data_IF_210873411234
#
_entry.id   IF_210873411234
#
_cell.length_a   1.000
_cell.length_b   1.000
_cell.length_c   1.000
_cell.angle_alpha   90.00
_cell.angle_beta   90.00
_cell.angle_gamma   90.00
#
_symmetry.space_group_name_H-M   'P 1'
#
loop_
_entity.id
_entity.type
_entity.pdbx_description
1 polymer ?
#
# COMPACT_ATOMS: atom_id res chain seq x y z
N UNK A 1 -14.73 29.97 -5.90
CA UNK A 1 -14.05 29.79 -4.56
C UNK A 1 -14.61 29.16 -3.86
N UNK A 2 -16.00 29.37 -3.56
CA UNK A 2 -16.66 28.30 -2.43
C UNK A 2 -16.33 26.63 -2.42
N UNK A 3 -16.73 26.49 -4.00
CA UNK A 3 -16.62 25.12 -4.43
C UNK A 3 -15.42 24.33 -4.52
N UNK A 4 -14.04 25.55 -4.36
CA UNK A 4 -12.83 24.26 -4.29
C UNK A 4 -12.51 23.83 -2.62
N UNK A 5 -13.52 24.22 -1.70
CA UNK A 5 -13.25 23.90 -0.49
C UNK A 5 -13.42 21.97 -0.48
N UNK A 6 -13.40 21.08 -0.05
CA UNK A 6 -13.78 19.66 0.01
C UNK A 6 -15.05 19.81 0.33
N UNK A 7 -15.69 20.63 1.99
CA UNK A 7 -16.90 20.58 2.34
C UNK A 7 -18.04 20.79 1.33
N UNK A 8 -17.34 21.95 0.31
CA UNK A 8 -18.35 22.81 -0.07
C UNK A 8 -18.43 22.46 -1.87
N UNK A 9 -17.65 21.63 -2.08
CA UNK A 9 -17.61 21.05 -3.47
C UNK A 9 -19.37 20.18 -4.45
N UNK A 10 -19.45 19.75 -3.25
CA UNK A 10 -20.83 18.81 -3.51
C UNK A 10 -21.90 19.53 -3.55
N UNK A 11 -21.75 20.79 -2.36
CA UNK A 11 -23.27 21.71 -2.82
C UNK A 11 -22.90 22.72 -3.62
N UNK A 12 -21.70 22.73 -4.29
CA UNK A 12 -21.35 23.61 -5.59
C UNK A 12 -21.53 22.77 -6.61
N UNK A 13 -20.99 21.47 -7.08
CA UNK A 13 -21.92 20.57 -7.87
C UNK A 13 -23.70 20.90 -8.20
N UNK A 14 -23.86 20.65 -6.75
CA UNK A 14 -25.61 20.65 -6.83
C UNK A 14 -26.02 21.97 -7.56
N UNK A 15 -25.42 22.87 -7.14
CA UNK A 15 -25.93 24.30 -7.38
C UNK A 15 -25.27 24.58 -8.57
N UNK A 16 -24.48 24.10 -9.61
CA UNK A 16 -24.05 24.00 -11.32
C UNK A 16 -25.24 23.67 -11.37
N UNK A 17 -24.97 21.88 -11.54
CA UNK A 17 -26.56 21.20 -12.06
C UNK A 17 -27.85 21.88 -12.34
N UNK A 18 -27.72 22.27 -11.13
CA UNK A 18 -29.50 23.06 -11.10
C UNK A 18 -29.34 24.47 -11.64
N UNK A 19 -28.44 25.53 -11.71
CA UNK A 19 -28.19 27.05 -12.35
C UNK A 19 -28.34 27.07 -13.59
N UNK A 20 -27.71 26.06 -14.14
CA UNK A 20 -27.00 25.72 -15.58
C UNK A 20 -27.92 24.65 -16.46
N UNK A 21 -27.92 25.31 -17.88
CA UNK A 21 -28.48 24.27 -18.85
C UNK A 21 -27.99 23.17 -19.20
N UNK A 22 -26.36 23.03 -19.61
CA UNK A 22 -25.20 22.64 -19.48
C UNK A 22 -24.53 22.72 -18.01
N UNK A 23 -24.31 22.06 -17.54
CA UNK A 23 -23.13 22.08 -16.00
C UNK A 23 -21.79 21.10 -16.07
N UNK A 24 -22.04 20.37 -17.20
CA UNK A 24 -20.72 19.75 -17.04
C UNK A 24 -19.77 20.44 -17.48
N UNK A 25 -19.31 20.91 -18.39
CA UNK A 25 -18.43 21.94 -18.70
C UNK A 25 -18.00 22.82 -17.20
N UNK A 26 -18.58 23.48 -16.45
CA UNK A 26 -18.42 23.48 -15.39
C UNK A 26 -17.93 22.97 -14.07
N UNK A 27 -18.32 21.71 -13.95
CA UNK A 27 -18.34 20.57 -12.79
C UNK A 27 -16.70 20.09 -13.43
N UNK A 28 -16.23 19.58 -14.54
CA UNK A 28 -15.65 19.25 -15.29
C UNK A 28 -13.74 20.51 -14.67
N UNK A 29 -14.39 21.74 -15.29
CA UNK A 29 -13.32 22.88 -14.47
C UNK A 29 -12.96 22.51 -13.12
N UNK A 30 -13.84 22.51 -12.18
CA UNK A 30 -13.83 22.33 -11.06
C UNK A 30 -13.43 21.31 -10.67
N UNK A 31 -13.70 19.45 -11.48
CA UNK A 31 -13.04 18.66 -10.76
C UNK A 31 -11.76 18.37 -10.78
N UNK A 32 -11.04 19.17 -11.72
CA UNK A 32 -9.49 19.72 -12.47
C UNK A 32 -8.76 20.44 -11.53
N UNK A 33 -9.64 20.87 -10.58
CA UNK A 33 -9.28 22.08 -9.79
C UNK A 33 -9.29 21.41 -7.83
N UNK A 34 -9.83 20.31 -7.59
CA UNK A 34 -9.75 19.89 -6.37
C UNK A 34 -9.61 18.41 -6.45
N UNK A 35 -9.30 17.79 -4.83
CA UNK A 35 -9.20 16.84 -4.55
C UNK A 35 -9.68 15.96 -3.73
N UNK A 36 -9.24 15.19 -3.19
CA UNK A 36 -10.29 14.29 -1.98
C UNK A 36 -11.61 14.14 -1.67
N UNK A 37 -12.54 14.35 -1.00
CA UNK A 37 -14.10 14.33 -1.42
C UNK A 37 -14.49 15.15 -2.58
N UNK A 38 -13.93 16.21 -2.55
CA UNK A 38 -14.77 17.10 -3.59
C UNK A 38 -14.59 16.85 -4.63
N UNK A 39 -13.41 15.75 -5.38
CA UNK A 39 -13.37 15.75 -6.75
C UNK A 39 -14.17 13.98 -6.58
N UNK A 40 -14.14 13.53 -5.82
CA UNK A 40 -14.83 12.18 -5.60
C UNK A 40 -16.31 12.69 -6.43
N UNK A 41 -17.17 13.49 -5.56
CA UNK A 41 -18.21 13.96 -6.18
C UNK A 41 -18.47 14.64 -7.49
N UNK A 42 -18.07 15.36 -7.88
CA UNK A 42 -17.28 15.62 -9.30
C UNK A 42 -17.49 14.86 -10.27
N UNK A 43 -16.53 13.90 -10.44
CA UNK A 43 -16.14 12.93 -11.05
C UNK A 43 -17.66 12.10 -11.21
N UNK A 44 -17.94 11.49 -9.97
CA UNK A 44 -19.35 10.68 -9.73
C UNK A 44 -20.22 11.20 -11.39
N UNK A 45 -20.59 12.81 -10.80
CA UNK A 45 -21.43 13.44 -11.81
C UNK A 45 -21.06 13.77 -13.06
N UNK A 46 -19.66 13.02 -13.86
CA UNK A 46 -19.41 12.93 -14.62
C UNK A 46 -19.19 11.78 -15.62
N UNK A 47 -19.26 11.38 -14.76
CA UNK A 47 -19.28 9.51 -15.07
C UNK A 47 -20.18 8.89 -16.00
N UNK A 48 -21.50 9.57 -16.67
CA UNK A 48 -22.12 9.75 -17.51
C UNK A 48 -22.23 10.62 -19.08
N UNK A 49 -20.86 11.24 -18.94
CA UNK A 49 -21.29 11.84 -19.60
C UNK A 49 -20.88 11.77 -20.75
N UNK A 50 -21.11 12.47 -22.18
CA UNK A 50 -20.80 11.64 -23.71
C UNK A 50 -19.79 12.85 -24.43
N UNK A 51 -19.16 13.83 -23.41
CA UNK A 51 -18.46 14.86 -23.79
C UNK A 51 -16.65 14.08 -24.25
N UNK A 52 -15.96 14.09 -25.03
CA UNK A 52 -15.01 13.19 -25.61
C UNK A 52 -13.80 13.66 -24.54
N UNK A 53 -13.72 15.61 -24.41
CA UNK A 53 -12.59 15.90 -24.13
C UNK A 53 -12.74 15.47 -22.29
N UNK A 54 -14.07 15.35 -21.74
CA UNK A 54 -14.43 14.82 -20.32
C UNK A 54 -13.98 13.37 -20.64
N UNK A 55 -14.43 12.13 -21.25
CA UNK A 55 -14.12 11.04 -21.22
C UNK A 55 -12.36 10.70 -21.10
N UNK A 56 -11.90 11.52 -22.07
CA UNK A 56 -10.07 11.64 -21.84
C UNK A 56 -9.65 11.71 -20.40
N UNK A 57 -9.87 13.12 -20.19
CA UNK A 57 -9.57 13.16 -18.82
C UNK A 57 -9.75 12.53 -17.48
N UNK A 58 -11.23 11.88 -17.67
CA UNK A 58 -11.92 10.87 -16.55
C UNK A 58 -10.07 9.47 -16.85
N UNK A 59 -9.97 9.25 -18.23
CA UNK A 59 -9.03 8.09 -18.35
C UNK A 59 -7.70 8.44 -17.68
N UNK A 60 -7.27 10.05 -17.76
CA UNK A 60 -6.04 10.11 -17.71
C UNK A 60 -5.58 10.93 -16.21
N UNK A 61 -6.51 11.46 -16.13
CA UNK A 61 -6.64 12.12 -14.85
C UNK A 61 -7.11 12.13 -14.26
N UNK A 62 -8.77 11.89 -14.11
CA UNK A 62 -10.01 11.44 -13.05
C UNK A 62 -9.84 10.86 -12.34
N UNK A 63 -9.30 9.93 -12.13
CA UNK A 63 -9.10 9.03 -10.92
C UNK A 63 -8.12 9.37 -9.92
N UNK A 64 -7.05 9.99 -10.34
CA UNK A 64 -6.32 10.59 -9.54
C UNK A 64 -7.08 11.12 -8.43
N UNK A 65 -6.33 10.74 -6.81
CA UNK A 65 -7.07 11.38 -5.76
C UNK A 65 -6.12 11.35 -4.40
N UNK A 66 -6.52 12.36 -3.67
CA UNK A 66 -5.71 12.08 -2.66
C UNK A 66 -6.04 11.48 -1.59
N UNK A 67 -7.08 10.96 -1.77
CA UNK A 67 -7.33 9.97 -0.61
C UNK A 67 -7.41 8.64 -0.86
N UNK A 68 -7.86 7.95 -2.09
CA UNK A 68 -7.43 6.87 -3.01
C UNK A 68 -8.47 6.61 -4.09
N UNK A 69 -7.67 5.98 -5.19
CA UNK A 69 -7.61 6.14 -6.20
C UNK A 69 -8.83 5.27 -6.25
N UNK A 70 -9.37 4.19 -6.07
CA UNK A 70 -10.20 3.04 -5.73
C UNK A 70 -11.69 3.80 -6.05
N UNK A 71 -11.87 4.82 -5.40
CA UNK A 71 -13.03 5.87 -5.25
C UNK A 71 -13.63 5.92 -6.35
N UNK A 72 -12.60 6.32 -7.36
CA UNK A 72 -12.91 6.62 -9.15
C UNK A 72 -12.33 5.69 -9.91
N UNK A 73 -11.82 5.08 -9.73
CA UNK A 73 -11.34 4.05 -10.73
C UNK A 73 -12.53 3.60 -11.54
N UNK A 74 -13.44 2.44 -11.51
CA UNK A 74 -14.45 2.29 -11.94
C UNK A 74 -15.81 3.66 -12.12
N UNK A 75 -16.02 4.69 -11.51
CA UNK A 75 -16.11 5.66 -12.54
C UNK A 75 -15.66 6.48 -13.89
N UNK A 76 -14.41 6.46 -13.67
CA UNK A 76 -13.59 6.91 -14.99
C UNK A 76 -13.41 5.64 -16.30
N UNK A 77 -13.40 4.71 -15.59
CA UNK A 77 -12.92 3.36 -16.44
C UNK A 77 -14.65 3.20 -17.24
N UNK A 78 -15.87 3.26 -16.22
CA UNK A 78 -17.22 3.09 -17.24
C UNK A 78 -17.53 4.60 -17.71
N UNK A 79 -17.20 5.48 -17.18
CA UNK A 79 -17.50 7.07 -18.20
C UNK A 79 -16.70 7.17 -19.17
N UNK A 80 -15.21 7.10 -18.56
CA UNK A 80 -14.63 7.29 -19.97
C UNK A 80 -14.22 6.26 -21.08
N UNK A 81 -14.97 4.85 -20.92
CA UNK A 81 -15.17 4.03 -21.67
C UNK A 81 -13.69 3.59 -22.16
N UNK A 82 -12.80 2.90 -20.98
CA UNK A 82 -11.80 2.60 -21.09
C UNK A 82 -11.56 1.34 -22.18
N UNK A 83 -12.76 0.80 -22.27
CA UNK A 83 -12.42 -0.75 -23.31
C UNK A 83 -12.52 0.16 -24.96
N UNK A 84 -12.71 0.81 -25.21
CA UNK A 84 -13.46 1.51 -26.67
C UNK A 84 -11.69 2.07 -26.65
N UNK A 85 -11.52 2.85 -25.78
CA UNK A 85 -10.10 3.93 -25.34
C UNK A 85 -8.83 2.68 -25.70
N UNK A 86 -9.09 1.59 -25.59
CA UNK A 86 -7.60 0.65 -25.28
C UNK A 86 -7.59 -0.02 -26.52
N UNK A 87 -9.57 -0.31 -27.26
CA UNK A 87 -9.02 -1.19 -28.63
C UNK A 87 -9.13 -0.15 -29.80
N UNK A 88 -8.69 1.11 -29.44
CA UNK A 88 -8.22 1.98 -30.36
C UNK A 88 -7.28 1.40 -31.10
N UNK A 89 -7.44 1.85 -32.82
CA UNK A 89 -6.07 1.86 -33.63
C UNK A 89 -4.48 2.15 -33.05
N UNK A 90 -4.67 3.25 -32.54
CA UNK A 90 -3.26 3.53 -32.12
C UNK A 90 -3.70 4.09 -30.83
N UNK A 91 -2.96 3.28 -29.55
CA UNK A 91 -2.92 3.85 -28.17
C UNK A 91 -1.96 4.68 -27.11
N UNK A 92 -2.15 5.78 -27.27
CA UNK A 92 -0.86 6.00 -26.80
C UNK A 92 0.34 5.97 -25.54
N UNK A 93 1.18 6.19 -25.11
CA UNK A 93 1.58 5.56 -23.68
C UNK A 93 1.30 6.39 -22.60
N UNK A 94 1.01 7.79 -23.16
CA UNK A 94 0.56 7.77 -21.83
C UNK A 94 -1.38 7.87 -21.15
N UNK A 95 -2.18 7.03 -22.31
CA UNK A 95 -3.32 6.38 -21.65
C UNK A 95 -3.15 4.93 -21.30
N UNK A 96 -2.30 4.60 -21.74
CA UNK A 96 -1.39 3.04 -21.66
C UNK A 96 -0.92 3.00 -20.02
N UNK A 97 0.43 4.14 -19.48
CA UNK A 97 0.19 4.45 -18.02
C UNK A 97 -0.76 4.41 -17.36
N UNK A 98 -1.51 6.10 -17.96
CA UNK A 98 -3.00 5.72 -17.31
C UNK A 98 -3.94 4.71 -16.60
N UNK A 99 -4.35 3.91 -17.90
CA UNK A 99 -4.79 2.48 -17.88
C UNK A 99 -4.00 1.55 -16.76
N UNK A 100 -3.35 1.45 -16.40
CA UNK A 100 -2.25 1.27 -15.54
C UNK A 100 -3.23 1.17 -14.56
N UNK A 101 -3.05 2.30 -13.70
CA UNK A 101 -3.32 3.03 -12.83
C UNK A 101 -4.33 2.63 -12.71
N UNK A 102 -5.07 2.85 -13.31
CA UNK A 102 -6.96 2.26 -13.19
C UNK A 102 -7.33 1.21 -12.66
N UNK A 103 -6.70 0.08 -13.82
CA UNK A 103 -6.43 -0.80 -13.22
C UNK A 103 -6.30 -1.90 -12.13
N UNK A 104 -5.06 -1.14 -11.85
CA UNK A 104 -4.57 -1.32 -10.40
C UNK A 104 -5.28 -1.25 -9.39
N UNK A 105 -6.20 0.05 -9.41
CA UNK A 105 -6.85 0.54 -8.61
C UNK A 105 -8.52 -0.52 -8.14
N UNK A 106 -8.76 -0.65 -9.73
CA UNK A 106 -10.02 -1.80 -9.66
C UNK A 106 -9.32 -3.28 -8.97
N UNK A 107 -8.18 -3.97 -9.28
CA UNK A 107 -7.81 -4.74 -8.88
C UNK A 107 -7.73 -5.06 -7.21
N UNK A 108 -7.31 -3.60 -6.54
CA UNK A 108 -6.77 -3.81 -5.49
C UNK A 108 -8.76 -3.31 -4.58
N UNK A 109 -9.49 -3.07 -5.39
CA UNK A 109 -10.73 -3.06 -4.49
C UNK A 109 -11.03 -1.94 -3.09
N UNK A 110 -11.92 -1.65 -3.07
CA UNK A 110 -11.92 -0.21 -2.02
C UNK A 110 -13.70 -0.44 -1.47
N UNK A 111 -13.58 0.82 -0.97
CA UNK A 111 -14.98 1.02 -0.75
C UNK A 111 -16.35 1.57 -1.82
N UNK A 112 -15.64 1.70 -3.30
CA UNK A 112 -16.22 1.70 -4.53
C UNK A 112 -16.44 0.48 -4.61
N UNK A 113 -16.77 0.66 -6.17
CA UNK A 113 -17.49 -0.67 -7.27
C UNK A 113 -15.56 -0.87 -8.16
N UNK A 114 -15.28 -2.47 -7.76
CA UNK A 114 -14.25 -2.70 -8.50
C UNK A 114 -14.02 -3.52 -9.46
N UNK A 115 -12.81 -4.15 -10.23
CA UNK A 115 -12.51 -5.05 -10.27
C UNK A 115 -13.88 -5.80 -11.35
N UNK A 116 -14.77 -6.65 -9.86
CA UNK A 116 -15.60 -7.66 -10.34
C UNK A 116 -16.96 -7.35 -10.67
N UNK A 117 -17.27 -5.76 -10.41
CA UNK A 117 -17.89 -5.20 -10.91
C UNK A 117 -18.14 -4.29 -12.24
N UNK A 118 -16.96 -4.78 -13.18
CA UNK A 118 -16.36 -3.98 -14.39
C UNK A 118 -16.74 -4.99 -15.40
N UNK A 119 -18.32 -4.70 -15.87
CA UNK A 119 -18.62 -5.54 -17.14
C UNK A 119 -17.40 -6.01 -18.24
N UNK A 120 -16.41 -4.95 -18.57
CA UNK A 120 -15.73 -5.24 -19.56
C UNK A 120 -14.69 -5.65 -18.88
N UNK A 121 -14.07 -6.09 -17.99
CA UNK A 121 -12.97 -6.58 -16.87
C UNK A 121 -12.21 -7.41 -18.04
N UNK A 122 -12.53 -8.79 -18.76
CA UNK A 122 -11.58 -9.36 -19.47
C UNK A 122 -10.75 -8.89 -20.37
N UNK A 123 -11.95 -7.94 -21.19
CA UNK A 123 -11.18 -7.40 -22.79
C UNK A 123 -10.41 -6.47 -22.21
N UNK A 124 -10.50 -5.62 -21.35
CA UNK A 124 -9.69 -4.30 -20.80
C UNK A 124 -8.09 -5.32 -20.22
N UNK A 125 -8.46 -6.02 -19.42
CA UNK A 125 -7.03 -7.07 -19.00
C UNK A 125 -5.99 -7.42 -20.13
N UNK A 126 -7.15 -8.28 -20.74
CA UNK A 126 -6.44 -8.58 -21.96
C UNK A 126 -5.82 -8.18 -23.14
N UNK A 127 -6.63 -6.81 -23.12
CA UNK A 127 -6.31 -5.92 -24.02
C UNK A 127 -4.86 -4.78 -23.72
N UNK A 128 -5.06 -4.97 -22.40
CA UNK A 128 -3.78 -3.85 -21.68
C UNK A 128 -2.39 -5.02 -21.24
N UNK A 129 -2.80 -6.23 -21.72
CA UNK A 129 -1.20 -7.01 -20.69
C UNK A 129 -0.55 -7.11 -22.54
N UNK A 130 -1.52 -7.25 -23.73
CA UNK A 130 -0.84 -7.23 -25.29
C UNK A 130 -0.12 -5.82 -25.50
N UNK A 131 -0.74 -4.31 -25.03
CA UNK A 131 -0.14 -3.58 -25.33
C UNK A 131 0.79 -3.13 -24.55
N UNK A 132 1.15 -4.21 -23.23
CA UNK A 132 2.51 -3.76 -22.16
C UNK A 132 3.45 -4.58 -22.90
N UNK A 133 3.08 -5.93 -23.10
CA UNK A 133 3.97 -7.09 -24.25
C UNK A 133 4.76 -6.51 -25.42
N UNK A 134 3.74 -5.73 -26.23
CA UNK A 134 4.45 -5.03 -27.24
C UNK A 134 5.23 -3.62 -27.12
N UNK A 135 4.65 -2.89 -26.39
CA UNK A 135 4.93 -1.55 -26.12
C UNK A 135 6.48 -1.10 -25.37
N UNK A 136 6.56 0.45 -25.18
CA UNK A 136 7.90 0.94 -24.09
C UNK A 136 7.76 0.39 -22.96
N UNK A 137 8.55 -0.85 -22.20
CA UNK A 137 8.79 -0.98 -21.31
C UNK A 137 8.67 0.42 -19.88
N UNK A 138 7.80 0.03 -19.02
CA UNK A 138 7.63 1.13 -17.68
C UNK A 138 7.35 0.13 -16.51
N UNK A 139 7.79 0.27 -15.09
CA UNK A 139 7.88 -0.09 -14.40
C UNK A 139 6.31 -0.14 -13.45
N UNK A 140 5.51 0.68 -13.86
CA UNK A 140 4.79 0.83 -13.67
C UNK A 140 3.31 0.21 -14.76
N UNK A 141 3.43 -0.47 -15.61
CA UNK A 141 3.44 -0.63 -16.36
C UNK A 141 3.42 -2.50 -16.16
N UNK A 142 4.72 -2.83 -15.55
CA UNK A 142 5.09 -4.10 -15.19
C UNK A 142 4.29 -4.24 -13.86
N UNK A 143 4.16 -3.69 -12.76
CA UNK A 143 3.40 -4.04 -11.97
C UNK A 143 2.01 -4.20 -11.69
N UNK A 144 1.10 -3.26 -12.96
CA UNK A 144 -0.07 -3.19 -13.10
C UNK A 144 -0.55 -5.00 -14.17
N UNK A 145 0.68 -5.10 -15.24
CA UNK A 145 0.63 -6.77 -15.36
C UNK A 145 0.46 -7.81 -13.96
N UNK A 146 1.49 -7.49 -13.32
CA UNK A 146 2.00 -8.73 -11.77
C UNK A 146 0.14 -7.96 -11.39
N UNK A 147 0.02 -7.36 -10.80
CA UNK A 147 -1.41 -7.20 -10.10
C UNK A 147 -2.72 -7.73 -10.89
N UNK A 148 -3.04 -7.75 -11.97
CA UNK A 148 -3.29 -8.84 -13.28
C UNK A 148 -3.07 -9.83 -13.05
N UNK A 149 -1.71 -10.32 -13.25
CA UNK A 149 -1.61 -12.11 -12.57
C UNK A 149 -1.95 -12.69 -11.08
N UNK A 150 -1.73 -12.00 -10.20
CA UNK A 150 -2.12 -12.19 -9.05
C UNK A 150 -3.75 -12.45 -8.70
N UNK A 151 -4.65 -10.91 -9.33
CA UNK A 151 -5.97 -11.19 -9.76
C UNK A 151 -6.69 -12.46 -10.16
N UNK A 152 -5.87 -12.68 -11.32
CA UNK A 152 -5.91 -14.32 -12.54
C UNK A 152 -5.37 -15.39 -11.49
N UNK A 153 -4.71 -15.27 -10.65
CA UNK A 153 -4.72 -16.70 -9.94
C UNK A 153 -4.87 -16.74 -8.15
N UNK A 154 -5.70 -15.92 -8.03
CA UNK A 154 -6.40 -16.05 -6.98
C UNK A 154 -6.93 -17.37 -6.37
N UNK A 155 -6.51 -17.86 -5.14
CA UNK A 155 -7.70 -18.87 -5.41
C UNK A 155 -9.17 -18.92 -5.03
N UNK A 156 -9.88 -18.15 -4.63
CA UNK A 156 -11.44 -17.24 -4.46
C UNK A 156 -11.67 -17.14 -5.43
N UNK A 157 -11.02 -17.88 -6.79
CA UNK A 157 -11.52 -17.85 -8.01
C UNK A 157 -13.27 -18.16 -8.38
N UNK A 158 -14.14 -17.53 -8.21
CA UNK A 158 -15.64 -18.30 -8.66
C UNK A 158 -15.57 -17.46 -10.21
N UNK A 159 -15.79 -18.87 -11.09
CA UNK A 159 -16.12 -18.80 -12.66
C UNK A 159 -17.54 -18.07 -13.00
N UNK A 160 -18.19 -18.84 -11.98
CA UNK A 160 -19.90 -18.79 -12.73
C UNK A 160 -19.94 -17.13 -12.47
N UNK A 161 -19.33 -16.37 -11.21
CA UNK A 161 -19.93 -15.23 -11.02
C UNK A 161 -19.44 -14.12 -11.44
N UNK A 162 -17.95 -14.45 -12.36
CA UNK A 162 -17.20 -13.72 -13.00
C UNK A 162 -17.30 -13.92 -14.73
N UNK A 163 -18.36 -15.01 -14.89
CA UNK A 163 -18.93 -15.26 -16.42
C UNK A 163 -19.39 -13.71 -17.06
N UNK A 164 -20.14 -13.09 -16.06
CA UNK A 164 -20.93 -11.89 -16.40
C UNK A 164 -20.06 -10.49 -17.33
N UNK A 165 -18.68 -10.61 -16.36
CA UNK A 165 -17.59 -9.65 -16.70
C UNK A 165 -16.97 -10.11 -18.11
N UNK A 166 -17.35 -11.04 -18.85
CA UNK A 166 -16.52 -11.74 -19.93
C UNK A 166 -15.45 -12.88 -19.69
N UNK A 167 -15.59 -12.97 -18.35
CA UNK A 167 -14.38 -14.11 -18.66
C UNK A 167 -14.67 -15.95 -18.57
N UNK A 168 -14.16 -16.38 -19.35
CA UNK A 168 -14.09 -17.59 -20.08
C UNK A 168 -13.08 -18.58 -19.02
N UNK A 169 -12.66 -19.61 -18.31
CA UNK A 169 -11.74 -20.67 -18.04
C UNK A 169 -10.64 -20.60 -18.98
N UNK A 170 -11.01 -20.52 -19.94
CA UNK A 170 -9.83 -20.51 -21.76
C UNK A 170 -8.94 -18.72 -21.96
N UNK A 171 -10.15 -18.19 -21.58
CA UNK A 171 -9.57 -16.77 -21.18
C UNK A 171 -8.93 -16.13 -20.43
N UNK A 172 -9.00 -16.77 -19.52
CA UNK A 172 -8.24 -16.68 -17.88
C UNK A 172 -6.93 -17.37 -17.77
N UNK A 173 -6.75 -18.91 -19.00
CA UNK A 173 -5.80 -19.18 -18.73
C UNK A 173 -4.16 -18.74 -19.69
N UNK A 174 -5.72 -18.57 -20.52
CA UNK A 174 -4.94 -17.37 -21.68
C UNK A 174 -3.78 -16.03 -20.93
N UNK A 175 -4.34 -15.59 -20.54
CA UNK A 175 -4.49 -14.54 -20.33
C UNK A 175 -3.09 -14.46 -19.19
N UNK A 176 -3.38 -15.66 -17.84
CA UNK A 176 -2.09 -16.05 -17.08
C UNK A 176 -0.96 -16.23 -17.63
N UNK A 177 -1.26 -17.19 -18.84
CA UNK A 177 0.27 -16.98 -19.39
C UNK A 177 0.88 -16.15 -20.38
N UNK A 178 -0.18 -15.28 -20.89
CA UNK A 178 0.55 -14.13 -21.33
C UNK A 178 1.70 -13.05 -20.61
N UNK A 179 0.61 -12.78 -19.30
CA UNK A 179 0.99 -12.22 -18.20
C UNK A 179 2.37 -12.59 -17.97
N UNK A 180 2.44 -14.14 -17.21
CA UNK A 180 3.80 -14.55 -17.05
C UNK A 180 4.84 -13.91 -18.38
N UNK A 181 4.94 -14.30 -19.46
CA UNK A 181 5.58 -14.26 -20.27
C UNK A 181 5.96 -12.86 -20.27
N UNK A 182 4.98 -11.76 -19.58
CA UNK A 182 5.71 -10.30 -19.88
C UNK A 182 6.51 -10.10 -18.74
N UNK A 183 5.85 -10.72 -17.85
CA UNK A 183 7.06 -10.65 -16.42
C UNK A 183 8.08 -11.30 -16.70
N UNK A 184 8.11 -12.42 -17.12
CA UNK A 184 9.51 -12.97 -17.70
C UNK A 184 11.10 -12.86 -18.32
N UNK A 185 10.14 -11.28 -19.12
CA UNK A 185 10.99 -10.81 -20.51
C UNK A 185 12.15 -9.85 -19.82
N UNK A 186 13.48 -10.43 -20.33
CA UNK A 186 14.90 -9.75 -20.24
C UNK A 186 14.73 -8.30 -19.98
N UNK A 187 13.74 -7.83 -20.70
CA UNK A 187 13.97 -6.14 -20.34
C UNK A 187 13.64 -5.55 -19.17
N UNK A 188 13.00 -6.00 -17.69
CA UNK A 188 12.98 -5.34 -16.85
C UNK A 188 13.93 -5.67 -16.34
N UNK A 189 14.62 -6.62 -15.34
CA UNK A 189 16.47 -6.54 -14.64
C UNK A 189 17.37 -5.28 -15.12
N UNK A 190 17.22 -4.99 -16.69
CA UNK A 190 18.24 -3.77 -16.63
C UNK A 190 17.45 -2.50 -15.96
N UNK A 191 16.10 -2.31 -16.48
CA UNK A 191 15.31 -1.60 -16.10
C UNK A 191 15.24 -0.97 -14.50
N UNK A 192 14.99 -2.52 -13.73
CA UNK A 192 14.42 -2.45 -12.23
C UNK A 192 16.18 -1.95 -11.63
N UNK A 193 17.11 -2.25 -12.05
CA UNK A 193 18.86 -1.82 -11.55
C UNK A 193 18.98 -0.63 -11.96
N UNK A 194 18.33 -0.10 -13.08
CA UNK A 194 18.37 1.62 -13.18
C UNK A 194 17.73 2.36 -12.18
N UNK A 195 16.65 1.80 -11.96
CA UNK A 195 15.34 2.64 -11.17
C UNK A 195 15.33 2.70 -9.59
N UNK A 196 16.21 1.69 -9.36
CA UNK A 196 16.98 1.45 -7.74
C UNK A 196 17.67 2.11 -7.66
N UNK A 197 18.56 3.16 -8.12
CA UNK A 197 19.19 3.78 -7.92
C UNK A 197 18.51 5.11 -8.44
N UNK A 198 17.66 5.95 -8.99
CA UNK A 198 16.11 6.54 -8.89
C UNK A 198 17.00 7.71 -7.88
N UNK A 199 16.80 8.76 -7.61
CA UNK A 199 16.29 10.22 -7.02
C UNK A 199 14.89 10.46 -6.65
N UNK A 200 14.53 9.80 -7.71
CA UNK A 200 12.69 10.19 -7.64
C UNK A 200 12.04 8.76 -6.61
N UNK A 201 11.57 9.15 -5.59
CA UNK A 201 11.16 8.01 -4.54
C UNK A 201 10.21 7.13 -4.89
N UNK A 202 9.08 7.88 -5.78
CA UNK A 202 8.17 6.88 -6.58
C UNK A 202 8.65 5.91 -7.18
N UNK A 203 9.57 6.35 -8.57
CA UNK A 203 10.24 5.69 -9.05
C UNK A 203 10.85 4.16 -8.59
N UNK A 204 11.81 5.01 -7.49
CA UNK A 204 13.04 4.17 -6.80
C UNK A 204 12.22 3.14 -5.90
N UNK A 205 10.49 3.39 -4.90
CA UNK A 205 9.68 2.24 -4.69
C UNK A 205 9.34 1.51 -5.93
N UNK A 206 8.67 1.75 -7.06
CA UNK A 206 8.19 0.68 -7.54
C UNK A 206 9.24 -0.07 -8.23
N UNK A 207 10.52 0.01 -8.25
CA UNK A 207 11.47 -0.54 -8.34
C UNK A 207 12.03 -1.93 -7.76
N UNK A 208 11.60 -1.37 -6.42
CA UNK A 208 11.73 -1.98 -4.84
C UNK A 208 10.72 -3.54 -5.50
N UNK A 209 9.79 -3.13 -5.68
CA UNK A 209 8.44 -3.72 -6.04
C UNK A 209 8.76 -4.87 -6.96
N UNK A 210 8.86 -4.16 -7.96
CA UNK A 210 9.25 -4.92 -9.75
C UNK A 210 10.50 -5.97 -9.13
N UNK A 211 11.50 -5.39 -8.37
CA UNK A 211 12.79 -6.65 -7.84
C UNK A 211 12.56 -7.69 -7.37
N UNK A 212 11.42 -7.44 -6.33
CA UNK A 212 11.06 -8.54 -5.71
C UNK A 212 10.37 -9.72 -6.70
N UNK A 213 9.35 -8.82 -7.18
CA UNK A 213 8.66 -9.97 -8.31
C UNK A 213 9.82 -10.54 -8.97
N UNK A 214 10.86 -10.10 -9.42
CA UNK A 214 11.68 -10.73 -10.52
C UNK A 214 12.94 -11.57 -9.58
N UNK A 215 12.60 -11.74 -7.62
CA UNK A 215 13.16 -12.18 -7.35
C UNK A 215 14.89 -12.08 -7.20
N UNK A 216 14.85 -10.37 -7.48
CA UNK A 216 16.01 -9.75 -7.57
C UNK A 216 16.56 -9.02 -5.96
N UNK A 217 17.82 -9.40 -5.37
CA UNK A 217 18.04 -8.44 -3.77
C UNK A 217 18.11 -7.17 -3.62
N UNK A 218 17.91 -6.47 -3.63
CA UNK A 218 17.53 -5.24 -3.12
C UNK A 218 18.27 -4.37 -1.89
N UNK A 219 18.53 -5.81 -1.19
CA UNK A 219 19.63 -5.62 0.03
C UNK A 219 20.78 -3.95 0.30
N UNK A 220 21.69 -4.53 -0.58
CA UNK A 220 22.66 -3.58 -1.07
C UNK A 220 22.24 -1.90 -1.44
N UNK A 221 20.69 -1.66 -1.65
CA UNK A 221 20.47 -0.33 -2.33
C UNK A 221 19.39 0.04 -0.69
N UNK A 222 18.65 -0.80 -0.35
CA UNK A 222 17.99 -0.36 0.98
C UNK A 222 18.98 -0.13 1.91
N UNK A 223 19.90 -0.85 1.75
CA UNK A 223 20.66 -0.97 3.33
C UNK A 223 22.00 0.55 3.27
N UNK A 224 22.01 0.94 1.89
CA UNK A 224 22.65 2.23 1.54
C UNK A 224 21.76 3.51 2.07
N UNK A 225 20.45 3.45 1.34
CA UNK A 225 19.57 4.54 1.78
C UNK A 225 18.82 4.24 3.24
N UNK A 226 18.99 3.12 3.90
CA UNK A 226 18.71 3.37 5.93
C UNK A 226 19.52 3.70 6.24
N UNK A 227 20.75 3.79 5.72
CA UNK A 227 22.42 4.00 6.50
C UNK A 227 22.33 5.83 6.22
N UNK A 228 21.73 6.12 4.98
CA UNK A 228 21.60 7.65 4.81
C UNK A 228 20.81 8.22 5.53
N UNK A 229 19.74 8.13 5.70
CA UNK A 229 18.50 8.35 6.43
C UNK A 229 18.04 7.64 7.30
N UNK A 230 18.02 7.47 8.60
CA UNK A 230 18.22 6.47 9.45
C UNK A 230 16.85 6.54 10.37
N UNK A 231 16.56 7.63 10.52
CA UNK A 231 15.80 8.60 11.01
C UNK A 231 14.18 8.90 9.79
N UNK A 232 13.94 7.53 8.82
CA UNK A 232 12.65 7.63 7.90
C UNK A 232 12.37 5.98 8.28
N UNK A 233 10.99 5.72 8.78
CA UNK A 233 10.69 4.88 9.15
C UNK A 233 10.63 4.10 7.84
N UNK A 234 10.01 4.70 6.89
CA UNK A 234 9.86 3.82 5.84
C UNK A 234 11.58 3.03 5.33
N UNK A 235 12.37 3.60 5.10
CA UNK A 235 13.80 2.52 5.21
C UNK A 235 13.70 1.78 6.39
N UNK A 236 13.42 1.59 7.53
CA UNK A 236 13.22 0.61 8.47
C UNK A 236 11.87 -0.72 8.06
N UNK A 237 10.70 0.05 7.42
CA UNK A 237 10.30 -1.23 7.25
C UNK A 237 10.67 -1.90 5.46
N UNK A 238 11.29 -1.57 4.24
CA UNK A 238 11.64 -2.04 3.35
C UNK A 238 13.14 -3.40 4.16
N UNK A 239 13.64 -2.56 4.37
CA UNK A 239 14.66 -3.79 4.87
C UNK A 239 14.42 -4.53 5.69
N UNK A 240 13.30 -4.70 7.19
CA UNK A 240 12.88 -5.43 8.07
C UNK A 240 11.93 -6.74 7.16
N UNK A 241 11.40 -6.12 5.65
CA UNK A 241 10.14 -6.90 5.27
C UNK A 241 10.83 -8.09 4.91
N UNK A 242 11.78 -8.60 4.28
CA UNK A 242 12.66 -9.68 3.98
C UNK A 242 13.79 -9.82 4.37
N UNK A 243 14.17 -9.56 5.52
CA UNK A 243 15.13 -9.74 5.97
C UNK A 243 15.55 -11.29 6.07
N UNK A 244 16.71 -11.54 6.00
CA UNK A 244 17.40 -12.95 6.26
C UNK A 244 17.66 -13.34 8.25
N UNK A 245 17.93 -14.37 8.20
CA UNK A 245 18.04 -14.73 9.53
C UNK A 245 19.88 -14.31 9.29
N UNK A 246 20.79 -13.87 8.23
CA UNK A 246 22.09 -13.41 8.79
C UNK A 246 22.33 -12.21 8.58
N UNK A 247 21.27 -11.74 8.04
CA UNK A 247 20.97 -10.08 8.07
C UNK A 247 20.45 -9.72 9.41
N UNK A 248 20.06 -10.61 10.04
CA UNK A 248 18.70 -9.31 11.32
C UNK A 248 19.61 -9.02 12.03
N UNK A 249 20.76 -9.71 12.24
CA UNK A 249 21.90 -9.20 13.67
C UNK A 249 22.52 -7.91 12.83
N UNK A 250 22.61 -7.88 11.84
CA UNK A 250 23.03 -6.21 10.93
C UNK A 250 22.77 -5.21 11.06
N UNK A 251 20.85 -5.60 10.95
CA UNK A 251 19.83 -4.10 11.66
C UNK A 251 19.91 -4.18 12.69
N UNK A 252 19.76 -4.91 13.85
CA UNK A 252 19.26 -4.61 15.22
C UNK A 252 21.08 -4.13 15.69
N UNK A 253 22.24 -3.94 15.47
CA UNK A 253 22.68 -3.77 15.77
C UNK A 253 23.35 -2.16 15.27
N UNK A 254 22.94 -1.74 13.97
CA UNK A 254 22.84 -0.57 13.47
C UNK A 254 22.06 0.13 14.20
N UNK A 255 20.36 -0.86 14.58
CA UNK A 255 19.27 0.05 15.19
C UNK A 255 19.86 0.68 16.16
N UNK A 256 20.89 -0.44 17.59
CA UNK A 256 21.02 -0.25 18.54
C UNK A 256 22.32 1.12 18.23
N UNK A 257 23.25 1.34 17.40
CA UNK A 257 23.85 2.54 17.35
C UNK A 257 23.34 3.80 16.63
N UNK A 258 22.18 3.65 15.76
CA UNK A 258 21.48 5.17 15.43
C UNK A 258 20.37 5.78 16.38
N UNK A 259 19.21 4.57 16.76
CA UNK A 259 18.20 4.98 17.46
C UNK A 259 18.27 5.98 18.58
N UNK A 260 17.92 6.62 18.73
CA UNK A 260 17.70 6.94 20.22
C UNK A 260 16.77 6.62 21.33
N UNK A 261 16.99 5.15 21.97
CA UNK A 261 16.57 4.53 22.45
C UNK A 261 15.91 5.01 23.79
N UNK A 262 16.50 6.08 24.57
CA UNK A 262 16.45 6.84 25.58
C UNK A 262 15.20 7.58 25.95
N UNK A 263 15.13 8.43 24.14
CA UNK A 263 13.66 9.46 23.96
C UNK A 263 12.23 8.20 23.47
N UNK A 264 12.98 6.87 23.32
CA UNK A 264 11.83 5.92 22.87
C UNK A 264 11.43 6.03 24.89
N UNK A 265 12.21 5.29 25.39
CA UNK A 265 11.95 4.60 26.50
C UNK A 265 11.24 5.13 28.05
N UNK A 266 11.03 6.41 27.90
CA UNK A 266 10.34 7.73 28.55
C UNK A 266 9.54 7.51 29.50
N UNK A 267 8.50 6.02 29.39
CA UNK A 267 7.95 5.68 30.49
C UNK A 267 6.57 5.41 29.91
N UNK A 268 5.93 4.85 30.67
CA UNK A 268 4.40 4.22 29.80
C UNK A 268 3.52 5.16 30.08
N UNK A 269 2.79 5.39 29.19
CA UNK A 269 1.54 6.43 28.97
C UNK A 269 0.82 5.48 27.83
N UNK A 270 -0.39 6.83 27.74
CA UNK A 270 -1.54 6.13 26.84
C UNK A 270 -1.46 6.87 25.51
N UNK A 271 0.03 7.41 24.91
CA UNK A 271 -0.01 8.14 23.43
C UNK A 271 -0.41 7.20 22.67
N UNK A 272 -0.81 7.96 21.58
CA UNK A 272 -1.37 7.13 20.12
C UNK A 272 -0.36 7.16 19.24
N UNK A 273 1.20 7.57 19.42
CA UNK A 273 2.00 7.60 18.18
C UNK A 273 1.92 8.27 17.37
N UNK A 274 1.06 9.45 16.93
CA UNK A 274 0.53 9.57 15.42
C UNK A 274 1.78 10.94 15.73
N UNK A 275 2.17 11.54 14.13
CA UNK A 275 2.60 12.39 13.78
C UNK A 275 4.44 12.47 13.95
N UNK A 276 4.77 13.89 13.27
CA UNK A 276 6.38 13.85 13.45
C UNK A 276 7.06 13.69 14.16
N UNK A 277 6.32 13.95 15.34
CA UNK A 277 7.16 13.97 16.78
C UNK A 277 7.22 12.27 17.41
N UNK A 278 6.95 11.49 16.33
CA UNK A 278 7.01 10.29 16.88
C UNK A 278 7.88 8.98 15.95
N UNK A 279 8.42 10.13 14.67
CA UNK A 279 8.85 9.12 13.67
C UNK A 279 9.76 8.22 14.44
N UNK A 280 10.65 8.71 15.28
CA UNK A 280 11.98 7.41 16.10
C UNK A 280 11.12 6.01 16.41
N UNK A 281 9.95 6.67 17.15
CA UNK A 281 8.84 4.86 17.68
C UNK A 281 8.41 4.30 16.61
N UNK A 282 7.92 4.97 15.39
CA UNK A 282 7.76 4.12 13.80
C UNK A 282 9.23 3.37 13.44
N UNK A 283 9.78 4.17 13.60
CA UNK A 283 11.26 3.63 13.28
C UNK A 283 11.71 2.17 13.82
N UNK A 284 11.31 2.13 15.38
CA UNK A 284 11.55 0.96 16.40
C UNK A 284 10.38 -0.03 15.86
N UNK A 285 8.91 0.11 15.32
CA UNK A 285 8.24 -0.30 15.37
C UNK A 285 8.27 -1.44 14.49
N UNK A 286 9.11 -0.72 13.10
CA UNK A 286 8.98 -1.48 11.91
C UNK A 286 10.01 -3.11 12.22
N UNK A 287 10.90 -2.62 13.12
CA UNK A 287 11.88 -3.31 13.36
C UNK A 287 11.24 -4.60 14.18
N UNK A 288 10.50 -4.21 15.54
CA UNK A 288 9.72 -4.76 16.02
C UNK A 288 8.82 -5.84 15.28
N UNK A 289 8.12 -5.35 14.19
CA UNK A 289 7.00 -6.09 13.53
C UNK A 289 8.08 -7.11 12.96
N UNK A 290 9.39 -7.22 12.33
CA UNK A 290 10.18 -8.37 11.86
C UNK A 290 10.73 -9.63 12.81
N UNK A 291 11.09 -8.85 13.94
CA UNK A 291 11.76 -9.81 14.99
C UNK A 291 10.95 -10.88 15.55
N UNK A 292 9.25 -10.87 15.27
CA UNK A 292 8.59 -12.38 16.31
C UNK A 292 9.70 -13.53 15.52
N UNK A 293 9.63 -13.37 14.34
CA UNK A 293 10.84 -14.52 13.37
C UNK A 293 12.00 -14.70 13.72
N UNK A 294 12.51 -14.04 14.70
CA UNK A 294 13.94 -14.17 15.06
C UNK A 294 14.09 -13.97 16.63
N UNK A 295 13.86 -15.67 17.36
CA UNK A 295 14.13 -15.70 18.84
C UNK A 295 15.29 -14.66 19.43
N UNK A 296 15.59 -14.52 20.54
CA UNK A 296 16.94 -14.09 21.04
C UNK A 296 17.62 -12.96 20.39
N UNK A 297 17.14 -11.90 19.27
CA UNK A 297 17.82 -11.03 18.51
C UNK A 297 16.80 -9.79 19.21
N UNK A 298 17.56 -8.79 19.19
CA UNK A 298 17.11 -7.22 19.93
C UNK A 298 15.85 -7.29 20.90
N UNK A 299 16.77 -7.96 22.26
CA UNK A 299 16.33 -7.56 23.35
C UNK A 299 16.25 -6.20 24.02
N UNK A 300 17.39 -5.29 23.27
CA UNK A 300 17.43 -3.90 23.75
C UNK A 300 15.99 -3.18 23.57
N UNK A 301 16.02 -3.45 21.99
CA UNK A 301 14.91 -2.81 21.04
C UNK A 301 13.39 -2.93 21.59
N UNK A 302 13.25 -4.19 22.27
CA UNK A 302 12.37 -4.97 23.36
C UNK A 302 11.74 -4.14 24.35
N UNK A 303 12.83 -4.23 25.65
CA UNK A 303 13.45 -3.82 26.65
C UNK A 303 13.19 -2.10 26.66
N UNK A 304 13.24 -1.30 25.77
CA UNK A 304 12.87 0.18 24.70
C UNK A 304 11.75 0.39 24.84
N UNK A 305 11.26 -0.53 24.40
CA UNK A 305 9.82 -0.41 23.97
C UNK A 305 8.62 -0.54 24.86
N UNK A 306 8.85 -1.93 25.90
CA UNK A 306 8.00 -2.17 27.05
C UNK A 306 7.95 -1.01 27.68
N UNK A 307 9.17 0.43 27.66
CA UNK A 307 8.75 1.60 28.23
C UNK A 307 8.48 1.99 27.81
N UNK A 308 7.71 2.51 26.49
CA UNK A 308 7.07 3.44 25.61
C UNK A 308 6.26 3.81 26.58
N UNK A 309 5.97 5.61 25.87
CA UNK A 309 4.92 6.43 26.21
C UNK A 309 3.25 5.47 25.31
N UNK A 310 3.97 5.11 24.15
CA UNK A 310 2.87 4.47 22.85
C UNK A 310 2.74 2.97 23.05
N UNK A 311 0.91 3.22 23.20
CA UNK A 311 0.78 1.81 23.67
C UNK A 311 0.91 0.94 22.74
N UNK A 312 1.01 1.07 21.54
CA UNK A 312 1.16 0.00 20.43
C UNK A 312 2.27 -0.42 20.77
N UNK A 313 3.34 0.57 20.60
CA UNK A 313 4.91 -0.29 20.69
C UNK A 313 4.67 -1.07 21.79
N UNK A 314 4.33 -1.01 22.98
CA UNK A 314 3.99 -1.90 24.20
C UNK A 314 3.32 -3.41 23.89
N UNK A 315 2.20 -3.19 22.79
CA UNK A 315 1.77 -4.41 22.16
C UNK A 315 2.33 -5.04 21.42
N UNK A 316 2.90 -4.25 20.66
CA UNK A 316 3.87 -4.92 19.55
C UNK A 316 5.15 -5.57 20.58
N UNK A 317 5.90 -4.86 21.20
CA UNK A 317 6.83 -5.78 21.94
C UNK A 317 6.51 -7.29 22.89
N UNK A 318 4.90 -7.02 23.52
CA UNK A 318 4.58 -8.11 23.92
C UNK A 318 4.32 -9.54 22.90
N UNK A 319 3.71 -9.04 21.59
CA UNK A 319 3.36 -10.08 20.61
C UNK A 319 4.79 -10.89 20.46
N UNK A 320 5.68 -9.88 20.28
CA UNK A 320 7.02 -10.67 19.44
C UNK A 320 7.43 -11.70 20.86
N UNK A 321 7.46 -11.26 21.78
CA UNK A 321 7.74 -12.07 23.15
C UNK A 321 7.30 -13.19 23.42
N UNK A 322 5.83 -13.46 23.06
CA UNK A 322 4.63 -14.32 23.41
C UNK A 322 4.64 -15.03 21.81
N UNK A 323 5.41 -14.39 20.43
CA UNK A 323 5.62 -15.65 19.38
C UNK A 323 7.01 -16.14 20.22
N UNK A 324 8.05 -15.47 20.70
CA UNK A 324 9.67 -16.23 20.98
C UNK A 324 9.31 -17.48 21.67
N UNK A 325 8.06 -17.34 22.64
CA UNK A 325 7.83 -18.22 23.53
C UNK A 325 9.19 -18.34 24.84
N UNK A 326 8.51 -18.86 25.87
CA UNK A 326 9.35 -18.36 27.07
C UNK A 326 10.40 -19.56 27.29
N UNK A 327 10.21 -20.33 26.56
CA UNK A 327 11.89 -21.12 26.68
C UNK A 327 12.88 -20.31 26.13
N UNK A 328 12.54 -19.29 25.25
CA UNK A 328 13.84 -18.30 24.69
C UNK A 328 14.00 -17.08 25.85
N UNK A 329 13.41 -17.25 26.74
CA UNK A 329 13.30 -15.92 27.91
C UNK A 329 14.36 -15.85 28.60
N UNK A 330 15.40 -15.29 28.79
CA UNK A 330 16.43 -14.75 29.75
C UNK A 330 15.97 -14.42 30.80
N UNK A 331 16.60 -14.43 32.06
CA UNK A 331 15.85 -13.88 33.06
C UNK A 331 15.23 -12.21 33.15
N UNK A 332 16.15 -11.83 32.87
CA UNK A 332 15.65 -10.27 32.49
C UNK A 332 14.74 -9.83 31.84
N UNK A 333 14.07 -10.71 30.78
CA UNK A 333 12.95 -10.61 30.19
C UNK A 333 11.66 -10.57 31.06
N UNK A 334 12.17 -11.77 32.34
CA UNK A 334 10.64 -12.05 33.13
C UNK A 334 10.80 -10.85 33.97
N UNK A 335 11.52 -9.97 34.50
CA UNK A 335 12.17 -8.89 35.12
C UNK A 335 11.52 -7.60 34.77
N UNK A 336 11.79 -7.24 33.46
CA UNK A 336 11.33 -6.34 32.52
C UNK A 336 9.42 -6.46 33.05
N UNK A 337 8.95 -7.75 32.48
CA UNK A 337 7.53 -7.34 32.13
C UNK A 337 7.43 -7.35 33.44
N UNK A 338 7.48 -7.92 34.22
CA UNK A 338 6.87 -7.76 35.92
C UNK A 338 7.15 -6.43 36.49
N UNK A 339 8.03 -5.57 36.01
CA UNK A 339 8.70 -4.43 36.24
C UNK A 339 7.64 -3.15 35.53
N UNK A 340 7.45 -3.74 34.09
CA UNK A 340 6.11 -3.36 32.97
C UNK A 340 4.96 -3.42 33.47
N UNK A 341 4.55 -4.63 33.79
CA UNK A 341 3.36 -4.87 34.46
C UNK A 341 2.94 -3.97 35.85
N UNK A 342 3.49 -3.64 36.63
CA UNK A 342 3.66 -3.42 37.98
C UNK A 342 2.91 -1.31 37.72
N UNK A 343 4.17 -1.16 36.46
CA UNK A 343 3.89 0.61 35.81
C UNK A 343 3.21 0.80 35.09
N UNK A 344 2.61 -0.27 34.20
CA UNK A 344 1.49 -0.08 33.32
C UNK A 344 0.35 0.79 33.51
N UNK A 345 -0.07 2.08 32.96
CA UNK A 345 -0.97 2.80 32.99
C UNK A 345 -2.36 2.06 32.62
N UNK A 346 -2.90 1.35 30.99
CA UNK A 346 -3.18 0.65 30.21
C UNK A 346 -3.73 -0.02 30.60
N UNK A 347 -5.05 -0.52 31.44
CA UNK A 347 -5.68 -1.59 31.80
C UNK A 347 -5.46 -2.91 30.88
N UNK A 348 -5.57 -2.73 29.50
CA UNK A 348 -5.50 -4.34 28.59
C UNK A 348 -4.20 -4.36 28.10
N UNK A 349 -3.26 -3.81 28.05
CA UNK A 349 -1.78 -3.66 27.72
C UNK A 349 -0.99 -4.82 29.69
N UNK A 350 -1.94 -4.11 30.32
CA UNK A 350 -1.67 -5.08 31.67
C UNK A 350 -1.64 -6.42 31.56
N UNK A 351 -3.27 -6.36 31.19
CA UNK A 351 -3.40 -7.94 31.44
C UNK A 351 -3.13 -8.60 30.34
N UNK A 352 -2.20 -8.12 29.00
CA UNK A 352 -1.57 -8.83 27.76
C UNK A 352 -0.19 -8.70 28.95
N UNK A 353 -0.01 -8.43 29.27
CA UNK A 353 2.06 -8.40 29.96
C UNK A 353 1.44 -9.51 31.23
N UNK A 354 0.38 -9.69 32.31
CA UNK A 354 0.11 -10.90 32.40
C UNK A 354 -0.10 -12.55 31.87
N UNK A 355 -0.92 -12.12 30.89
CA UNK A 355 -1.07 -13.33 30.10
C UNK A 355 0.30 -13.81 29.44
N UNK A 356 1.27 -12.86 28.94
CA UNK A 356 2.25 -12.92 28.25
C UNK A 356 3.36 -14.05 29.26
N UNK A 357 3.28 -13.38 30.80
CA UNK A 357 3.97 -14.07 31.72
C UNK A 357 3.34 -15.24 31.86
N UNK A 358 2.52 -15.63 32.25
CA UNK A 358 1.67 -16.83 31.96
C UNK A 358 2.03 -18.04 30.53
N UNK A 359 2.13 -17.64 29.62
CA UNK A 359 2.24 -18.41 28.67
C UNK A 359 1.37 -18.47 28.10
N UNK A 360 0.39 -17.24 27.77
CA UNK A 360 -0.98 -17.54 27.72
C UNK A 360 -1.02 -17.41 25.74
N UNK A 361 -1.67 -17.44 24.63
CA UNK A 361 -1.53 -17.16 23.58
C UNK A 361 -2.29 -15.73 23.89
N UNK A 362 -1.04 -14.97 22.60
CA UNK A 362 -1.50 -12.84 22.60
C UNK A 362 -2.39 -12.95 21.50
N UNK A 363 -3.41 -12.73 22.02
CA UNK A 363 -4.25 -11.97 20.91
C UNK A 363 -4.15 -10.66 20.29
N UNK A 364 -3.11 -10.86 18.96
CA UNK A 364 -3.02 -10.02 18.32
C UNK A 364 -4.08 -9.30 17.38
N UNK A 365 -5.58 -9.42 17.38
CA UNK A 365 -6.89 -9.19 17.02
C UNK A 365 -6.96 -7.39 16.95
N UNK A 366 -6.17 -6.50 17.90
CA UNK A 366 -6.29 -5.30 17.88
C UNK A 366 -5.37 -5.13 16.02
N UNK A 367 -5.87 -4.88 15.23
CA UNK A 367 -6.14 -3.85 14.60
C UNK A 367 -5.72 -2.33 15.06
N UNK A 368 -4.29 -1.65 14.33
CA UNK A 368 -4.07 -0.61 14.31
C UNK A 368 -4.32 0.11 12.79
N UNK A 369 -4.53 1.37 13.17
CA UNK A 369 -4.30 2.61 11.82
C UNK A 369 -3.55 1.79 10.98
N UNK A 370 -2.32 1.49 11.24
CA UNK A 370 -0.80 1.26 10.78
C UNK A 370 -0.94 0.26 10.01
N UNK A 371 -1.76 -1.31 10.53
CA UNK A 371 -1.39 -1.88 10.06
C UNK A 371 -2.40 -2.41 8.45
N UNK A 372 -2.79 -0.98 8.11
CA UNK A 372 -3.80 -0.76 7.35
C UNK A 372 -2.83 0.11 6.33
N UNK A 373 -1.58 0.28 6.11
CA UNK A 373 -0.72 1.25 5.43
C UNK A 373 -0.17 -0.15 4.47
N UNK A 374 -0.27 -0.82 4.82
CA UNK A 374 0.05 -2.06 3.55
C UNK A 374 0.15 -1.87 2.12
N UNK A 375 -0.62 -0.85 1.83
CA UNK A 375 -1.14 -0.29 0.46
C UNK A 375 -1.11 0.71 0.00
N UNK A 376 -0.01 1.73 0.96
CA UNK A 376 -0.62 3.20 0.59
C UNK A 376 0.66 3.74 0.92
N UNK A 377 1.92 3.68 -0.71
CA UNK A 377 2.84 4.70 -0.80
C UNK A 377 2.79 4.98 -2.45
#
# INVERSE_FOLDING_TARGET
>A
LLGLHDEFSLYAAVALSKMLPDPEPAIWRLARLVEGWGRVHLVERLSTTSTAEIKDWLLREGYRNSIMHEYLAFACATGGNLKAALLAPAVDDALIDAAGEIVEALIQGGPAKDIDDYADAAIVLQRYVELVASGTPRLGRFLAVHAILLYLERESWDQLARAANGWTEHQRAELIARAQQVIQDSRWPPLVAQALESTDRTEAYRADQAARVLGIDTWDVNWRQLRAEPFQSGHWYQIMRDVSPDRIRQVVDFALEVLPLDEVATGPADELGLGPRFEVHSCLEFILQGLSAFPDVGWPLLEAALRSPVVRERHKALAVLADWGQDHWKPAVRDALHAAEVVEPNAEVRKHIGNVLRGEPYDSSVRWPSDTDENGA
#
